data_IF_079957427811
#
_entry.id   IF_079957427811
#
_cell.length_a   1.000
_cell.length_b   1.000
_cell.length_c   1.000
_cell.angle_alpha   90.00
_cell.angle_beta   90.00
_cell.angle_gamma   90.00
#
_symmetry.space_group_name_H-M   'P 1'
#
loop_
_entity.id
_entity.type
_entity.pdbx_description
1 polymer ?
#
# COMPACT_ATOMS: atom_id res chain seq x y z
N UNK A 1 8.46 -5.82 1.45
CA UNK A 1 7.22 -5.00 1.30
C UNK A 1 5.94 -6.09 2.19
N UNK A 2 5.08 -4.78 3.01
CA UNK A 2 4.02 -5.09 4.11
C UNK A 2 2.78 -5.76 3.30
N UNK A 3 1.83 -6.43 4.33
CA UNK A 3 0.47 -6.81 3.44
C UNK A 3 -0.12 -5.23 3.34
N UNK A 4 -0.87 -5.22 2.47
CA UNK A 4 -1.77 -4.16 1.87
C UNK A 4 -2.42 -4.16 1.15
N UNK A 5 -3.57 -3.97 1.31
CA UNK A 5 -5.24 -3.40 0.45
C UNK A 5 -4.28 -3.29 -0.52
N UNK A 6 -4.95 -3.16 -1.71
CA UNK A 6 -5.10 -2.45 -3.10
C UNK A 6 -3.65 -2.62 -3.54
N UNK A 7 -2.69 -3.37 -2.68
CA UNK A 7 -1.20 -3.76 -3.33
C UNK A 7 -0.38 -3.27 -4.82
N UNK A 8 -1.37 -3.52 -5.35
CA UNK A 8 -1.29 -3.80 -7.22
C UNK A 8 -0.49 -4.57 -7.62
N UNK A 9 0.00 -5.51 -6.60
CA UNK A 9 0.93 -6.78 -7.14
C UNK A 9 0.45 -7.32 -8.58
N UNK A 10 -0.92 -7.84 -8.71
CA UNK A 10 -1.22 -8.06 -10.12
C UNK A 10 -1.75 -7.55 -10.84
N UNK A 11 -1.63 -6.10 -11.03
CA UNK A 11 -1.95 -5.03 -12.14
C UNK A 11 -0.05 -4.47 -12.33
N UNK A 12 0.77 -4.46 -11.62
CA UNK A 12 2.04 -4.32 -12.07
C UNK A 12 2.39 -4.42 -13.63
N UNK A 13 2.41 -5.34 -14.07
CA UNK A 13 3.18 -5.47 -15.36
C UNK A 13 2.01 -4.60 -16.50
N UNK A 14 0.86 -4.68 -16.07
CA UNK A 14 -0.06 -4.03 -17.04
C UNK A 14 0.15 -1.98 -17.13
N UNK A 15 0.22 -1.79 -15.60
CA UNK A 15 1.38 -0.36 -15.75
C UNK A 15 2.15 -0.02 -16.60
N UNK A 16 3.05 -0.91 -16.20
CA UNK A 16 4.34 -0.51 -16.36
C UNK A 16 4.54 -0.80 -18.03
N UNK A 17 3.83 -1.84 -18.67
CA UNK A 17 3.41 -1.80 -20.19
C UNK A 17 2.91 -0.42 -20.86
N UNK A 18 1.60 -0.06 -19.93
CA UNK A 18 1.21 1.32 -20.42
C UNK A 18 2.04 2.81 -20.37
N UNK A 19 3.12 2.54 -19.15
CA UNK A 19 3.72 3.48 -19.11
C UNK A 19 5.05 3.54 -19.91
N UNK A 20 5.40 2.28 -20.38
CA UNK A 20 6.69 2.03 -21.58
C UNK A 20 6.16 2.77 -22.54
N UNK A 21 5.04 2.19 -23.35
CA UNK A 21 4.44 2.45 -24.23
C UNK A 21 3.64 3.78 -24.49
N UNK A 22 3.51 4.87 -23.34
CA UNK A 22 3.18 5.92 -23.60
C UNK A 22 4.54 6.97 -24.01
N UNK A 23 5.75 6.11 -23.26
CA UNK A 23 6.53 7.38 -23.01
C UNK A 23 7.91 6.36 -22.63
N UNK A 24 9.28 6.85 -22.98
CA UNK A 24 10.58 6.81 -22.48
C UNK A 24 10.78 7.30 -20.85
N UNK A 25 12.15 7.04 -20.86
CA UNK A 25 12.13 6.60 -19.30
C UNK A 25 12.80 8.41 -19.41
N UNK A 26 11.90 8.93 -18.06
CA UNK A 26 11.59 10.59 -17.57
C UNK A 26 11.22 10.34 -15.94
N UNK A 27 10.45 11.43 -15.69
CA UNK A 27 10.42 11.34 -14.44
C UNK A 27 8.50 10.70 -14.11
N UNK A 28 8.43 9.76 -13.27
CA UNK A 28 7.26 9.57 -12.88
C UNK A 28 6.84 10.05 -11.70
N UNK A 29 5.43 10.33 -11.73
CA UNK A 29 5.13 10.66 -10.34
C UNK A 29 3.92 9.74 -9.81
N UNK A 30 4.11 9.43 -8.31
CA UNK A 30 3.28 8.07 -8.09
C UNK A 30 2.29 9.17 -6.75
N UNK A 31 1.36 9.68 -7.17
CA UNK A 31 0.37 10.78 -6.11
C UNK A 31 0.01 9.73 -4.85
N UNK A 32 0.17 8.72 -5.00
CA UNK A 32 -0.79 7.70 -4.03
C UNK A 32 0.07 6.16 -3.82
N UNK A 33 1.34 7.02 -3.05
CA UNK A 33 2.16 5.54 -3.23
C UNK A 33 1.88 4.31 -2.35
N UNK A 34 0.89 4.99 -1.55
CA UNK A 34 0.72 3.63 -0.27
C UNK A 34 2.43 2.51 -0.34
N UNK A 35 2.36 1.42 -1.20
CA UNK A 35 3.87 0.97 0.11
C UNK A 35 4.96 0.91 -1.21
N UNK A 36 4.96 1.98 -2.00
CA UNK A 36 5.71 2.36 -2.80
C UNK A 36 5.62 1.11 -4.00
N UNK A 37 5.46 0.11 -4.43
CA UNK A 37 5.04 -1.04 -5.46
C UNK A 37 5.41 -0.61 -6.66
N UNK A 38 4.43 0.40 -7.07
CA UNK A 38 5.11 1.10 -8.43
C UNK A 38 6.25 1.73 -8.26
N UNK A 39 6.31 2.95 -7.71
CA UNK A 39 7.54 3.63 -7.94
C UNK A 39 9.00 2.62 -7.41
N UNK A 40 8.72 1.55 -6.87
CA UNK A 40 9.94 0.79 -6.41
C UNK A 40 10.14 0.56 -8.36
N UNK A 41 9.05 -0.49 -8.45
CA UNK A 41 9.43 -1.04 -10.00
C UNK A 41 9.75 0.24 -11.22
N UNK A 42 9.11 0.89 -11.07
CA UNK A 42 9.78 2.11 -11.86
C UNK A 42 11.13 2.70 -11.75
N UNK A 43 11.68 2.89 -10.59
CA UNK A 43 12.33 3.28 -10.43
C UNK A 43 13.71 2.38 -10.83
N UNK A 44 13.41 0.84 -10.87
CA UNK A 44 14.26 -0.61 -11.45
C UNK A 44 14.15 -0.53 -12.51
N UNK A 45 12.98 0.31 -13.22
CA UNK A 45 13.21 0.64 -15.06
C UNK A 45 13.65 1.64 -15.44
N UNK A 46 14.50 2.42 -14.31
CA UNK A 46 15.40 3.72 -14.52
C UNK A 46 14.69 4.91 -14.67
N UNK A 47 13.52 5.22 -13.87
CA UNK A 47 13.02 6.34 -13.94
C UNK A 47 13.08 7.07 -12.70
N UNK A 48 13.21 8.84 -12.70
CA UNK A 48 13.03 9.20 -11.35
C UNK A 48 11.68 9.10 -11.27
N UNK A 49 11.56 8.31 -9.75
CA UNK A 49 10.26 8.52 -8.92
C UNK A 49 10.41 9.39 -8.34
N UNK A 50 8.75 10.67 -8.15
CA UNK A 50 8.47 11.57 -7.40
C UNK A 50 7.12 11.05 -6.42
N UNK A 51 7.65 10.43 -5.20
CA UNK A 51 6.58 9.38 -4.76
C UNK A 51 5.78 10.05 -3.51
N UNK A 52 4.49 10.24 -3.56
CA UNK A 52 3.73 11.17 -2.59
C UNK A 52 2.87 9.85 -1.54
N UNK A 53 2.73 10.26 -0.32
CA UNK A 53 1.55 9.82 0.03
C UNK A 53 1.11 10.36 1.14
N UNK A 54 -0.16 10.46 1.81
CA UNK A 54 -0.86 11.09 3.14
C UNK A 54 0.07 10.71 4.25
N UNK A 55 -0.15 9.24 4.68
CA UNK A 55 0.26 8.84 5.89
C UNK A 55 1.69 8.62 5.85
N UNK A 56 2.51 8.75 7.44
CA UNK A 56 4.05 8.87 7.57
C UNK A 56 4.29 7.46 7.17
N UNK A 57 3.96 6.12 7.24
CA UNK A 57 3.85 5.08 7.44
C UNK A 57 4.46 4.89 6.06
N UNK A 58 3.79 5.23 5.01
CA UNK A 58 3.68 5.43 3.43
C UNK A 58 4.78 6.21 2.75
N UNK A 59 4.86 7.39 3.40
CA UNK A 59 6.07 8.13 3.13
C UNK A 59 7.55 7.61 3.59
N UNK A 60 7.30 6.54 4.45
CA UNK A 60 8.75 6.19 5.00
C UNK A 60 8.90 4.92 4.21
N UNK A 61 7.81 4.27 3.68
CA UNK A 61 8.14 3.50 2.63
C UNK A 61 8.47 3.55 1.16
N UNK A 62 7.97 4.57 0.42
CA UNK A 62 9.01 5.62 -0.08
C UNK A 62 10.31 6.05 -0.33
N UNK A 63 10.32 6.62 1.14
CA UNK A 63 11.83 6.74 1.02
C UNK A 63 12.84 5.65 1.40
N UNK A 64 12.33 4.65 1.84
CA UNK A 64 12.93 3.71 1.89
C UNK A 64 13.30 2.92 0.11
N UNK A 65 12.21 2.75 -0.45
CA UNK A 65 12.13 2.59 -1.42
C UNK A 65 12.47 2.87 -2.92
N UNK A 66 12.02 4.62 -2.93
CA UNK A 66 12.20 5.42 -3.53
C UNK A 66 13.25 6.28 -3.44
N UNK A 67 13.44 6.92 -2.38
CA UNK A 67 14.10 8.03 -2.39
C UNK A 67 15.36 7.17 -2.06
N UNK A 68 16.12 6.20 -1.28
CA UNK A 68 17.06 6.15 -0.74
C UNK A 68 18.30 5.38 -1.99
N UNK A 69 18.58 5.99 -2.36
CA UNK A 69 19.85 4.96 -3.13
C UNK A 69 20.60 3.59 -2.34
N UNK A 70 20.57 2.65 -3.21
CA UNK A 70 21.28 1.22 -2.52
C UNK A 70 23.01 1.71 -1.38
N UNK A 71 23.58 2.43 -3.26
CA UNK A 71 24.93 2.90 -3.11
C UNK A 71 24.80 3.85 -1.82
N UNK A 72 24.20 4.84 -1.41
CA UNK A 72 24.37 5.72 0.05
C UNK A 72 24.08 4.60 1.23
N UNK A 73 23.61 3.77 1.36
CA UNK A 73 23.01 2.90 2.40
C UNK A 73 22.92 1.84 2.90
N UNK A 74 23.32 0.79 2.00
CA UNK A 74 23.53 -0.34 2.41
C UNK A 74 24.50 -0.86 3.30
N UNK A 75 25.47 -0.53 2.98
CA UNK A 75 26.77 -0.81 4.20
C UNK A 75 26.61 -0.79 5.15
N UNK A 76 25.88 0.56 5.52
CA UNK A 76 25.68 1.01 6.78
C UNK A 76 24.43 0.58 7.30
N UNK A 77 23.35 0.31 6.19
CA UNK A 77 22.24 -0.42 6.91
C UNK A 77 22.10 -1.81 7.27
N UNK A 78 23.10 -2.39 6.48
CA UNK A 78 23.30 -3.90 6.66
C UNK A 78 24.01 -4.06 7.44
N UNK A 79 25.08 -3.21 8.72
CA UNK A 79 25.66 -3.41 9.80
C UNK A 79 25.20 -2.90 11.27
N UNK A 80 24.09 -2.27 10.92
CA UNK A 80 22.79 -1.71 11.85
C UNK A 80 21.97 -2.53 12.01
N UNK A 81 21.50 -3.46 10.76
CA UNK A 81 20.72 -4.84 10.54
C UNK A 81 21.22 -5.72 11.73
N UNK A 82 22.41 -5.96 11.36
CA UNK A 82 23.42 -7.04 12.28
C UNK A 82 22.75 -6.48 13.95
N UNK A 83 23.16 -5.42 14.17
CA UNK A 83 23.24 -4.52 15.31
C UNK A 83 22.33 -4.84 15.86
N UNK A 84 21.18 -4.39 15.49
CA UNK A 84 19.21 -4.13 15.94
C UNK A 84 19.16 -5.39 16.09
N UNK A 85 19.34 -6.75 14.91
CA UNK A 85 19.16 -8.19 15.29
C UNK A 85 19.59 -8.76 16.76
N UNK A 86 20.70 -8.31 17.28
CA UNK A 86 21.27 -9.07 18.22
C UNK A 86 20.82 -8.10 19.72
N UNK A 87 20.00 -7.03 19.66
CA UNK A 87 19.07 -6.66 20.76
C UNK A 87 18.38 -7.44 21.69
N UNK A 88 18.50 -7.26 23.02
CA UNK A 88 17.40 -8.08 23.88
C UNK A 88 15.96 -7.48 24.11
N UNK A 89 15.28 -8.31 23.86
CA UNK A 89 13.57 -7.36 24.05
C UNK A 89 14.02 -6.78 25.37
N UNK A 90 12.67 -5.37 25.01
CA UNK A 90 12.66 -4.55 26.12
C UNK A 90 11.35 -3.84 25.87
N UNK A 91 10.04 -4.15 27.40
CA UNK A 91 8.81 -4.22 27.07
C UNK A 91 8.55 -2.10 27.04
N UNK A 92 7.79 -1.64 26.10
CA UNK A 92 7.43 -0.26 26.17
C UNK A 92 5.76 -0.13 25.68
N UNK A 93 5.89 0.89 24.69
CA UNK A 93 4.40 1.26 24.66
C UNK A 93 3.73 0.15 23.51
N UNK A 94 4.36 -0.09 23.08
CA UNK A 94 4.32 -1.44 21.73
C UNK A 94 3.87 -2.32 22.28
N UNK A 95 4.75 -3.19 23.07
CA UNK A 95 4.27 -3.99 23.78
C UNK A 95 2.93 -4.28 24.61
N UNK A 96 3.08 -3.10 25.79
CA UNK A 96 1.33 -2.83 26.09
C UNK A 96 0.23 -2.65 25.68
N UNK A 97 0.28 -2.19 24.45
CA UNK A 97 -0.52 -2.03 23.87
C UNK A 97 -1.04 -2.41 22.28
N UNK A 98 -0.32 -2.84 21.86
CA UNK A 98 -0.51 -3.99 20.73
C UNK A 98 0.04 -5.30 20.36
N UNK A 99 0.56 -5.84 21.86
CA UNK A 99 0.56 -7.16 22.13
C UNK A 99 -0.22 -7.52 23.67
N UNK A 100 -0.11 -6.80 24.73
CA UNK A 100 -1.07 -7.19 26.12
C UNK A 100 -2.77 -6.69 25.49
N UNK A 101 -2.89 -5.53 25.74
CA UNK A 101 -4.30 -4.82 24.97
C UNK A 101 -4.57 -5.25 24.02
N UNK A 102 -3.95 -5.89 23.42
CA UNK A 102 -4.78 -5.69 21.77
C UNK A 102 -3.49 -6.74 21.10
N UNK A 103 -4.34 -7.99 20.82
CA UNK A 103 -3.22 -9.24 20.43
C UNK A 103 -2.81 -9.28 18.91
N UNK A 104 -2.36 -8.21 18.37
CA UNK A 104 -1.82 -8.40 16.90
C UNK A 104 -0.28 -8.63 17.09
N UNK A 105 0.48 -8.55 18.11
CA UNK A 105 1.56 -9.43 17.71
C UNK A 105 2.37 -9.81 19.56
N UNK A 106 2.42 -11.40 19.30
CA UNK A 106 2.97 -12.03 20.30
C UNK A 106 3.77 -11.27 21.30
N UNK A 107 3.95 -11.03 22.69
CA UNK A 107 4.52 -10.31 23.60
C UNK A 107 5.85 -9.98 23.28
N UNK A 108 6.34 -11.48 23.09
CA UNK A 108 7.99 -11.31 23.02
C UNK A 108 8.64 -10.46 21.45
N UNK A 109 7.93 -10.39 20.74
CA UNK A 109 8.09 -9.66 19.48
C UNK A 109 8.00 -7.95 19.86
N UNK A 110 6.74 -8.15 20.50
CA UNK A 110 6.20 -6.58 20.68
C UNK A 110 8.22 -6.15 21.66
N UNK A 111 8.47 -6.80 22.80
CA UNK A 111 9.75 -6.39 23.37
C UNK A 111 10.84 -6.18 22.36
N UNK A 112 10.91 -6.89 21.50
CA UNK A 112 11.81 -6.79 20.12
C UNK A 112 11.70 -5.23 19.59
N UNK A 113 10.58 -5.38 19.41
CA UNK A 113 10.08 -3.93 18.48
C UNK A 113 9.77 -2.51 19.56
N UNK A 114 9.80 -2.77 20.62
CA UNK A 114 10.05 -1.69 21.31
C UNK A 114 11.56 -1.47 21.63
N UNK A 115 12.25 -2.55 21.68
CA UNK A 115 13.65 -2.23 21.70
C UNK A 115 14.79 -1.76 20.78
N UNK A 116 14.26 -2.41 19.64
CA UNK A 116 15.18 -1.91 18.17
C UNK A 116 14.58 -0.28 18.00
N UNK A 117 12.86 -0.16 18.05
CA UNK A 117 12.57 1.33 17.63
C UNK A 117 13.30 2.74 18.19
N UNK A 118 13.51 2.23 19.74
CA UNK A 118 14.32 3.05 20.48
C UNK A 118 15.72 3.15 20.39
N UNK A 119 16.56 2.12 20.10
CA UNK A 119 17.29 2.15 19.24
C UNK A 119 17.86 2.84 18.09
N UNK A 120 16.94 2.59 17.37
CA UNK A 120 16.82 3.46 15.75
C UNK A 120 17.27 5.21 16.36
N UNK A 121 15.86 5.29 17.30
CA UNK A 121 15.78 6.87 17.41
C UNK A 121 16.89 7.60 18.26
N UNK A 122 17.56 7.09 18.87
CA UNK A 122 18.78 7.13 19.86
C UNK A 122 19.96 7.25 18.55
N UNK A 123 19.74 7.22 17.90
CA UNK A 123 21.25 7.19 16.58
C UNK A 123 21.08 8.47 15.59
N UNK A 124 20.14 8.76 15.93
CA UNK A 124 20.02 10.55 14.49
C UNK A 124 20.64 10.31 14.00
N UNK A 125 20.01 8.97 12.84
CA UNK A 125 20.72 8.62 11.53
C UNK A 125 20.21 9.10 10.46
N UNK A 126 20.77 9.62 9.43
CA UNK A 126 20.62 10.29 7.95
C UNK A 126 19.00 9.59 7.50
N UNK A 127 17.66 10.98 7.23
CA UNK A 127 16.62 10.50 6.92
C UNK A 127 16.69 9.09 5.99
N UNK A 128 17.69 8.86 5.07
CA UNK A 128 16.95 7.85 4.24
C UNK A 128 17.87 6.14 4.74
N UNK A 129 18.20 6.56 5.68
CA UNK A 129 19.10 5.15 6.15
C UNK A 129 18.04 4.76 7.06
N UNK A 130 17.69 5.73 7.97
CA UNK A 130 16.10 5.65 9.17
C UNK A 130 15.21 4.98 8.39
N UNK A 131 14.68 5.71 7.55
CA UNK A 131 13.45 5.06 6.70
C UNK A 131 14.13 3.50 6.49
N UNK A 132 15.27 3.28 5.64
CA UNK A 132 15.60 1.93 5.35
C UNK A 132 15.53 1.13 6.78
N UNK A 133 16.16 1.21 7.77
CA UNK A 133 15.85 0.91 9.03
C UNK A 133 14.61 0.52 9.41
N UNK A 134 13.41 1.45 9.50
CA UNK A 134 12.10 1.60 9.92
C UNK A 134 11.13 0.68 9.01
N UNK A 135 11.70 0.50 7.39
CA UNK A 135 10.98 -0.54 6.31
C UNK A 135 11.58 -1.75 7.13
N UNK A 136 12.96 -1.95 7.53
CA UNK A 136 13.21 -3.07 8.00
C UNK A 136 12.38 -4.04 9.13
N UNK A 137 12.55 -3.35 10.32
CA UNK A 137 11.53 -3.44 11.49
C UNK A 137 10.20 -3.71 11.19
N UNK A 138 9.52 -2.91 9.79
CA UNK A 138 7.97 -2.88 10.03
C UNK A 138 7.82 -4.12 9.51
N UNK A 139 8.40 -4.55 8.10
CA UNK A 139 8.24 -5.95 7.57
C UNK A 139 8.47 -6.66 8.41
N UNK A 140 9.94 -6.70 9.38
CA UNK A 140 9.75 -7.98 10.53
C UNK A 140 8.41 -7.85 10.89
N UNK A 141 7.96 -7.15 11.61
CA UNK A 141 6.57 -7.21 12.23
C UNK A 141 5.81 -7.76 11.55
N UNK A 142 5.75 -7.49 10.37
CA UNK A 142 4.66 -7.56 9.48
C UNK A 142 4.42 -9.65 9.17
N UNK A 143 5.59 -9.69 9.10
CA UNK A 143 5.95 -11.24 9.36
C UNK A 143 5.20 -12.23 10.28
N UNK A 144 5.25 -11.77 11.28
CA UNK A 144 5.31 -12.12 12.87
C UNK A 144 4.00 -11.50 13.55
N UNK A 145 3.16 -10.81 12.63
CA UNK A 145 1.95 -10.28 13.27
C UNK A 145 0.73 -11.72 13.43
N UNK A 146 -0.49 -11.18 14.08
CA UNK A 146 -1.72 -11.90 14.20
C UNK A 146 -2.59 -11.54 13.61
N UNK A 147 -2.37 -11.22 12.35
CA UNK A 147 -3.87 -10.65 11.75
C UNK A 147 -4.01 -11.87 9.95
N UNK A 148 -5.55 -10.59 9.60
CA UNK A 148 -5.19 -11.44 7.89
C UNK A 148 -5.04 -10.27 7.02
N UNK A 149 -4.02 -9.41 7.26
CA UNK A 149 -3.56 -8.30 6.44
C UNK A 149 -4.02 -6.92 6.76
N UNK A 150 -4.99 -6.60 7.99
CA UNK A 150 -5.75 -5.88 8.44
C UNK A 150 -5.40 -5.42 10.11
N UNK A 151 -4.90 -4.10 10.10
CA UNK A 151 -4.84 -3.73 11.60
C UNK A 151 -6.04 -3.59 12.29
N UNK A 152 -7.45 -4.39 11.43
CA UNK A 152 -8.55 -3.67 11.96
C UNK A 152 -9.37 -4.61 13.19
N UNK A 153 -8.64 -5.83 13.20
CA UNK A 153 -8.89 -6.77 13.92
C UNK A 153 -7.48 -7.80 14.59
N UNK A 154 -7.63 -8.87 14.90
CA UNK A 154 -6.76 -10.02 15.62
C UNK A 154 -7.33 -10.62 15.63
N UNK A 155 -6.65 -12.18 15.41
CA UNK A 155 -7.18 -13.48 15.61
C UNK A 155 -7.48 -13.94 16.92
N UNK A 156 -8.29 -14.86 17.10
CA UNK A 156 -8.79 -15.18 18.66
C UNK A 156 -7.98 -15.79 19.25
N UNK A 157 -6.98 -16.76 18.14
CA UNK A 157 -5.49 -17.60 18.59
C UNK A 157 -4.45 -17.17 18.12
N UNK A 158 -3.08 -17.29 18.65
CA UNK A 158 -1.84 -16.64 18.29
C UNK A 158 -2.19 -17.61 16.28
N UNK A 159 -1.74 -16.52 15.49
CA UNK A 159 -1.46 -17.47 14.39
C UNK A 159 0.08 -17.77 14.59
N UNK A 160 0.24 -19.16 13.62
CA UNK A 160 1.48 -19.70 13.80
C UNK A 160 2.91 -19.02 13.54
N UNK A 161 2.62 -18.24 12.47
CA UNK A 161 4.20 -17.13 12.66
C UNK A 161 3.67 -16.22 13.00
N UNK A 162 3.05 -15.89 14.27
CA UNK A 162 3.66 -14.84 15.28
C UNK A 162 3.81 -15.20 16.79
N UNK A 163 4.25 -16.50 16.40
CA UNK A 163 5.72 -17.45 17.38
C UNK A 163 6.62 -17.57 16.91
N UNK A 164 7.02 -16.85 15.60
CA UNK A 164 8.24 -17.04 15.21
C UNK A 164 9.20 -15.80 15.83
N UNK A 165 10.42 -15.52 15.46
CA UNK A 165 11.37 -14.80 16.37
C UNK A 165 11.18 -13.55 14.93
N UNK A 166 11.12 -12.32 15.77
CA UNK A 166 11.33 -11.28 14.87
C UNK A 166 12.52 -10.86 14.31
N UNK A 167 12.96 -10.90 13.44
CA UNK A 167 14.94 -10.95 12.51
C UNK A 167 14.13 -10.03 11.43
N UNK A 168 14.97 -8.65 11.61
CA UNK A 168 15.47 -7.75 10.51
C UNK A 168 15.95 -8.02 9.21
N UNK A 169 15.88 -7.79 7.89
CA UNK A 169 16.13 -7.70 6.97
C UNK A 169 16.55 -6.60 6.49
N UNK A 170 17.55 -6.58 5.04
CA UNK A 170 17.81 -5.37 4.77
C UNK A 170 16.59 -5.46 3.42
N UNK A 171 15.92 -4.15 3.46
CA UNK A 171 14.72 -4.12 2.28
C UNK A 171 15.32 -4.16 0.66
N UNK A 172 14.57 -4.39 0.21
CA UNK A 172 15.39 -4.14 -1.51
C UNK A 172 15.49 -2.99 -1.79
N UNK A 173 16.64 -2.18 -1.11
CA UNK A 173 17.00 -1.23 -2.36
C UNK A 173 17.62 -1.25 -3.32
N UNK A 174 17.12 -0.12 -4.48
CA UNK A 174 17.55 -0.24 -5.67
C UNK A 174 18.38 1.06 -5.96
N UNK A 175 19.47 0.45 -6.58
CA UNK A 175 20.50 1.06 -7.09
C UNK A 175 19.21 2.34 -7.76
N UNK A 176 20.90 4.06 -7.59
CA UNK A 176 19.93 4.83 -8.01
C UNK A 176 19.55 4.61 -9.81
N UNK A 177 18.47 5.34 -9.80
CA UNK A 177 17.34 4.94 -11.28
C UNK A 177 18.70 5.58 -12.40
N UNK A 178 18.19 5.52 -13.68
CA UNK A 178 19.40 6.02 -14.94
C UNK A 178 18.43 7.79 -14.90
N UNK A 179 17.50 7.89 -14.83
CA UNK A 179 16.77 9.29 -14.90
C UNK A 179 17.33 10.34 -13.71
N UNK A 180 17.90 9.98 -12.68
CA UNK A 180 18.11 10.48 -11.44
C UNK A 180 17.47 10.00 -10.74
N UNK A 181 17.46 10.55 -9.67
CA UNK A 181 17.68 10.35 -7.77
C UNK A 181 15.85 10.67 -7.58
N UNK A 182 15.57 9.99 -7.01
CA UNK A 182 13.94 10.00 -6.69
C UNK A 182 13.80 10.46 -5.43
N UNK A 183 12.50 10.86 -5.06
CA UNK A 183 12.57 11.69 -3.82
C UNK A 183 10.85 11.20 -3.25
N UNK A 184 10.82 11.34 -2.37
CA UNK A 184 9.66 10.91 -1.39
C UNK A 184 9.03 11.82 -0.59
N UNK A 185 7.60 12.38 -0.70
CA UNK A 185 7.06 13.45 -0.14
C UNK A 185 5.65 12.67 1.13
N UNK A 186 5.60 13.57 1.80
CA UNK A 186 4.35 13.55 2.71
C UNK A 186 3.08 14.44 2.86
N UNK A 187 2.44 14.88 1.56
CA UNK A 187 1.11 15.98 1.60
C UNK A 187 0.02 15.16 1.51
N UNK A 188 -0.78 16.25 1.52
CA UNK A 188 -1.76 15.57 0.45
C UNK A 188 -1.92 15.84 -0.79
N UNK A 189 -3.12 14.61 -1.17
CA UNK A 189 -2.53 14.76 -2.98
C UNK A 189 -2.77 16.07 -4.04
N UNK A 190 -3.55 16.61 -3.53
CA UNK A 190 -3.64 18.14 -4.03
C UNK A 190 -3.05 18.65 -4.08
N UNK A 191 -1.59 19.09 -2.72
CA UNK A 191 -1.03 19.98 -2.86
C UNK A 191 0.33 18.99 -3.45
N UNK A 192 0.55 17.68 -3.51
CA UNK A 192 1.31 16.89 -4.24
C UNK A 192 0.91 17.61 -6.03
N UNK A 193 0.09 16.91 -6.24
CA UNK A 193 -0.65 17.65 -7.76
C UNK A 193 -0.46 18.83 -8.19
N UNK A 194 -0.25 19.65 -7.27
CA UNK A 194 -0.06 21.73 -7.21
C UNK A 194 1.72 21.87 -7.44
N UNK A 195 2.31 21.02 -6.95
CA UNK A 195 3.75 21.06 -6.50
C UNK A 195 4.58 20.40 -7.58
N UNK A 196 4.23 19.35 -7.68
CA UNK A 196 5.07 17.91 -8.38
C UNK A 196 4.64 17.96 -9.70
N UNK A 197 5.90 17.99 -10.88
CA UNK A 197 5.48 17.69 -12.05
C UNK A 197 6.58 16.42 -12.79
N UNK A 198 5.79 15.75 -13.79
CA UNK A 198 6.34 14.57 -13.77
C UNK A 198 5.86 14.72 -15.57
N UNK A 199 6.34 13.69 -16.10
CA UNK A 199 6.24 12.80 -17.65
C UNK A 199 5.33 11.67 -17.36
N UNK A 200 4.97 11.34 -16.40
CA UNK A 200 3.33 10.46 -16.23
C UNK A 200 2.94 10.22 -14.91
N UNK A 201 1.82 10.86 -14.49
CA UNK A 201 1.48 10.63 -13.29
C UNK A 201 0.66 9.21 -13.19
N UNK A 202 0.80 8.61 -12.04
CA UNK A 202 -0.36 7.81 -11.47
C UNK A 202 -0.95 7.58 -10.45
N UNK A 203 -2.05 8.10 -10.78
CA UNK A 203 -3.12 7.87 -9.49
C UNK A 203 -4.00 6.55 -9.10
N UNK A 204 -3.44 6.36 -8.08
CA UNK A 204 -4.22 5.07 -8.00
C UNK A 204 -4.88 5.46 -5.78
N UNK A 205 -6.15 6.56 -5.78
CA UNK A 205 -6.66 7.17 -4.70
C UNK A 205 -7.33 5.76 -3.77
N UNK A 206 -7.86 6.35 -2.98
CA UNK A 206 -8.95 5.69 -1.91
C UNK A 206 -10.18 5.65 -2.71
N UNK A 207 -11.07 5.16 -3.29
CA UNK A 207 -11.47 4.56 -3.95
C UNK A 207 -13.11 4.02 -2.77
N UNK A 208 -13.32 3.52 -1.76
CA UNK A 208 -13.71 2.90 -0.95
C UNK A 208 -13.55 3.65 0.39
N UNK A 209 -14.63 2.94 1.34
CA UNK A 209 -15.07 3.57 2.54
C UNK A 209 -13.44 3.14 3.46
N UNK A 210 -12.74 2.32 3.15
CA UNK A 210 -11.37 1.46 3.72
C UNK A 210 -10.68 2.91 3.86
N UNK A 211 -10.59 3.51 5.35
CA UNK A 211 -9.59 4.02 5.69
C UNK A 211 -8.44 3.47 6.07
N UNK A 212 -7.18 4.00 5.34
CA UNK A 212 -5.73 3.61 5.32
C UNK A 212 -5.33 3.33 6.55
N UNK A 213 -5.33 4.71 6.93
CA UNK A 213 -4.59 4.98 8.47
C UNK A 213 -5.63 4.17 9.31
N UNK A 214 -6.57 3.78 9.08
CA UNK A 214 -7.24 3.14 10.61
C UNK A 214 -6.82 1.82 9.84
N UNK A 215 -6.66 1.28 8.93
CA UNK A 215 -6.62 0.15 8.46
C UNK A 215 -4.64 -0.72 9.22
N UNK A 216 -4.24 0.47 8.81
CA UNK A 216 -2.40 0.31 9.36
C UNK A 216 -2.12 1.62 9.91
N UNK A 217 -2.76 1.55 11.16
CA UNK A 217 -2.62 2.40 12.36
C UNK A 217 -1.24 2.13 13.22
N UNK A 218 -1.19 0.76 13.08
CA UNK A 218 0.70 0.46 14.23
C UNK A 218 1.36 0.63 13.24
N UNK A 219 1.61 0.70 11.83
CA UNK A 219 2.78 1.22 11.09
C UNK A 219 3.08 2.68 11.01
N UNK A 220 1.59 4.11 11.77
CA UNK A 220 1.68 4.98 11.59
C UNK A 220 2.59 5.41 13.19
N UNK A 221 2.24 4.53 14.37
CA UNK A 221 2.73 4.23 15.64
C UNK A 221 3.74 3.72 15.45
N UNK A 222 4.48 2.92 14.84
CA UNK A 222 5.64 2.86 14.40
C UNK A 222 7.29 3.59 14.07
N UNK A 223 6.27 4.03 13.01
CA UNK A 223 7.21 4.52 12.20
C UNK A 223 7.24 6.70 12.69
N UNK A 224 6.26 7.24 13.60
CA UNK A 224 5.91 8.11 14.73
C UNK A 224 6.55 8.34 15.68
N UNK A 225 6.49 6.90 16.27
CA UNK A 225 7.21 6.63 17.43
C UNK A 225 6.30 7.42 18.52
N UNK A 226 5.42 7.84 18.54
CA UNK A 226 4.89 8.95 19.15
C UNK A 226 3.70 8.71 20.25
N UNK A 227 3.63 7.15 20.53
CA UNK A 227 2.58 6.99 22.18
C UNK A 227 1.33 7.48 22.14
N UNK A 228 0.42 7.31 20.94
CA UNK A 228 -0.67 7.81 21.03
C UNK A 228 -2.02 7.78 21.94
N UNK A 229 -2.57 8.68 22.15
CA UNK A 229 -3.76 7.75 22.73
C UNK A 229 -5.07 6.50 21.82
N UNK A 230 -5.26 5.72 22.53
CA UNK A 230 -5.43 4.69 21.39
C UNK A 230 -7.31 4.59 21.97
N UNK A 231 -8.37 3.47 21.48
CA UNK A 231 -9.56 3.34 21.39
C UNK A 231 -10.07 2.09 21.22
N UNK A 232 -11.00 1.48 21.47
CA UNK A 232 -11.69 0.00 20.82
C UNK A 232 -10.76 -0.78 21.19
N UNK A 233 -11.26 -2.08 21.21
CA UNK A 233 -10.57 -3.36 21.47
C UNK A 233 -9.21 -3.94 20.36
N UNK A 234 -9.24 -2.81 19.50
CA UNK A 234 -8.04 -3.11 18.52
C UNK A 234 -6.81 -2.00 19.21
N UNK A 235 -6.99 -1.03 19.80
CA UNK A 235 -6.44 0.14 20.23
C UNK A 235 -6.22 0.92 18.82
N UNK A 236 -7.35 1.32 18.21
CA UNK A 236 -7.04 2.04 17.36
C UNK A 236 -6.11 3.67 17.52
N UNK A 237 -5.46 4.00 17.18
CA UNK A 237 -5.09 5.56 17.50
C UNK A 237 -5.89 6.63 17.60
N UNK A 238 -6.21 7.48 18.50
CA UNK A 238 -7.45 8.28 18.95
C UNK A 238 -7.37 9.35 17.11
N UNK A 239 -6.13 9.91 16.55
CA UNK A 239 -6.28 10.53 15.39
C UNK A 239 -7.02 9.94 14.29
N UNK A 240 -7.41 8.83 14.21
CA UNK A 240 -8.11 7.90 12.95
C UNK A 240 -9.50 8.63 13.36
N UNK A 241 -10.12 8.92 14.25
CA UNK A 241 -10.96 9.65 14.14
C UNK A 241 -11.56 11.17 13.20
N UNK A 242 -10.16 11.70 13.48
CA UNK A 242 -10.29 13.27 12.71
C UNK A 242 -9.35 13.36 11.62
N UNK A 243 -8.42 12.56 11.25
CA UNK A 243 -7.31 12.51 9.94
C UNK A 243 -7.92 12.04 8.85
N UNK A 244 -9.32 12.21 8.55
CA UNK A 244 -10.11 11.65 7.10
C UNK A 244 -9.64 12.34 6.02
N UNK A 245 -9.74 11.09 5.00
CA UNK A 245 -9.50 11.63 3.44
C UNK A 245 -10.90 12.10 3.11
N UNK A 246 -11.23 12.78 2.24
CA UNK A 246 -12.07 12.62 1.65
C UNK A 246 -12.34 11.83 0.16
N UNK A 247 -10.63 11.16 -0.25
CA UNK A 247 -10.98 10.12 -0.80
C UNK A 247 -11.76 8.62 -0.40
N UNK A 248 -11.74 8.57 0.85
CA UNK A 248 -13.20 7.67 1.85
C UNK A 248 -14.00 7.75 1.74
N UNK A 249 -14.78 9.01 1.00
CA UNK A 249 -16.37 9.56 1.34
C UNK A 249 -16.83 9.75 0.02
N UNK A 250 -17.70 8.58 0.18
CA UNK A 250 -18.53 8.64 -1.27
C UNK A 250 -19.10 10.05 -1.88
N UNK A 251 -19.81 10.92 -0.76
CA UNK A 251 -19.97 12.35 -0.96
C UNK A 251 -19.01 13.39 -1.24
N UNK A 252 -17.67 13.14 -0.76
CA UNK A 252 -16.42 13.66 -1.11
C UNK A 252 -15.20 13.51 -2.51
N UNK A 253 -15.46 11.98 -2.49
CA UNK A 253 -14.49 11.46 -3.67
C UNK A 253 -14.27 12.43 -4.84
N UNK A 254 -15.69 12.59 -5.78
CA UNK A 254 -15.72 13.30 -6.73
C UNK A 254 -15.33 14.69 -6.92
N UNK A 255 -15.91 15.29 -6.15
CA UNK A 255 -15.00 16.55 -5.89
C UNK A 255 -13.32 16.74 -5.94
N UNK A 256 -13.01 16.12 -4.71
CA UNK A 256 -11.42 15.65 -4.41
C UNK A 256 -10.66 15.52 -5.62
N UNK A 257 -11.53 14.62 -6.37
CA UNK A 257 -10.74 13.58 -7.03
C UNK A 257 -10.29 14.61 -8.77
N UNK A 258 -11.32 15.19 -9.14
CA UNK A 258 -11.80 16.67 -9.98
C UNK A 258 -10.62 17.30 -9.65
N UNK A 259 -10.32 17.81 -8.48
CA UNK A 259 -9.81 19.27 -8.26
C UNK A 259 -8.34 18.39 -8.32
N UNK A 260 -7.67 17.05 -7.90
CA UNK A 260 -6.39 16.45 -8.44
C UNK A 260 -6.32 16.28 -9.64
N UNK A 261 -6.90 16.72 -10.61
CA UNK A 261 -7.30 15.52 -11.64
C UNK A 261 -6.85 17.21 -12.73
N UNK A 262 -7.94 18.68 -11.97
CA UNK A 262 -6.95 19.70 -12.35
C UNK A 262 -5.67 20.55 -12.43
N UNK A 263 -5.48 20.01 -11.36
CA UNK A 263 -4.13 20.15 -11.03
C UNK A 263 -2.69 19.00 -11.34
N UNK A 264 -2.95 18.05 -11.63
CA UNK A 264 -2.00 17.66 -11.98
C UNK A 264 -1.11 17.93 -13.30
N UNK A 265 0.20 17.87 -12.95
CA UNK A 265 1.22 18.11 -14.01
C UNK A 265 2.04 17.30 -14.33
N UNK A 266 1.27 16.45 -15.29
CA UNK A 266 1.75 15.24 -16.09
C UNK A 266 1.41 15.21 -18.02
N UNK A 267 2.18 14.92 -18.56
CA UNK A 267 1.87 15.02 -20.36
C UNK A 267 1.02 13.80 -20.21
N UNK A 268 1.23 12.40 -19.48
CA UNK A 268 0.58 11.10 -19.69
C UNK A 268 -0.34 10.83 -18.49
N UNK A 269 -1.17 11.11 -17.95
CA UNK A 269 -1.69 10.55 -16.62
C UNK A 269 -2.60 9.28 -16.79
N UNK A 270 -2.55 8.21 -15.79
CA UNK A 270 -2.57 6.86 -15.72
C UNK A 270 -3.31 6.89 -14.32
N UNK A 271 -4.79 6.23 -14.41
CA UNK A 271 -5.58 5.97 -13.39
C UNK A 271 -6.00 4.56 -12.90
N UNK A 272 -5.35 4.41 -12.02
CA UNK A 272 -6.41 2.34 -11.52
C UNK A 272 -7.11 2.56 -10.65
N UNK A 273 -8.81 2.51 -11.49
CA UNK A 273 -9.68 2.36 -10.45
C UNK A 273 -10.50 0.90 -10.29
N UNK A 274 -10.80 0.53 -9.79
CA UNK A 274 -11.79 -0.79 -9.48
C UNK A 274 -13.34 -0.35 -9.88
N UNK A 275 -14.20 -1.60 -10.65
CA UNK A 275 -15.43 -1.37 -10.56
C UNK A 275 -16.57 -1.64 -9.47
N UNK A 276 -15.39 -2.31 -7.86
CA UNK A 276 -16.53 -1.74 -6.83
C UNK A 276 -16.01 -0.21 -6.19
N UNK A 277 -15.84 0.75 -6.70
CA UNK A 277 -15.34 1.75 -6.23
C UNK A 277 -16.91 2.12 -5.93
N UNK A 278 -16.76 4.48 -5.52
CA UNK A 278 -17.73 5.07 -5.46
C UNK A 278 -18.28 5.76 -7.02
N UNK A 279 -17.22 5.04 -7.74
CA UNK A 279 -17.64 6.06 -9.12
C UNK A 279 -17.44 4.80 -10.20
N UNK A 280 -19.02 4.59 -10.82
CA UNK A 280 -18.88 3.27 -12.26
C UNK A 280 -18.57 4.24 -12.92
N UNK A 281 -17.77 2.86 -14.45
CA UNK A 281 -17.28 3.30 -15.30
C UNK A 281 -17.48 4.85 -16.13
N UNK A 282 -18.33 4.54 -16.64
CA UNK A 282 -19.31 6.20 -16.84
C UNK A 282 -19.15 7.22 -16.33
N UNK A 283 -19.55 7.29 -15.26
CA UNK A 283 -18.89 8.84 -14.69
C UNK A 283 -17.40 8.62 -14.36
N UNK A 284 -16.08 7.71 -14.18
CA UNK A 284 -15.07 8.09 -14.31
C UNK A 284 -14.90 8.93 -15.95
N UNK A 285 -15.20 7.81 -16.89
CA UNK A 285 -15.01 8.52 -17.71
C UNK A 285 -15.48 10.01 -18.31
N UNK A 286 -16.86 10.37 -18.32
CA UNK A 286 -17.94 11.90 -18.09
C UNK A 286 -16.59 12.84 -17.43
N UNK A 287 -16.09 12.23 -16.28
CA UNK A 287 -15.26 13.17 -15.15
C UNK A 287 -13.91 13.30 -15.93
N UNK A 288 -13.61 12.56 -16.91
CA UNK A 288 -12.01 12.54 -17.49
C UNK A 288 -12.33 13.38 -18.80
N UNK A 289 -13.41 13.34 -19.35
CA UNK A 289 -13.54 13.99 -20.61
C UNK A 289 -13.94 15.71 -19.88
N UNK A 290 -14.76 15.61 -19.39
CA UNK A 290 -15.20 17.17 -18.76
C UNK A 290 -13.47 18.00 -18.20
N UNK A 291 -12.68 17.38 -17.46
CA UNK A 291 -11.35 17.73 -16.56
C UNK A 291 -10.48 18.29 -18.03
N UNK A 292 -10.09 17.00 -18.95
CA UNK A 292 -9.06 17.35 -20.10
C UNK A 292 -9.50 17.89 -21.39
N UNK A 293 -11.25 17.82 -21.71
CA UNK A 293 -11.69 18.18 -22.88
C UNK A 293 -11.31 17.11 -23.65
N UNK A 294 -12.23 17.48 -24.84
CA UNK A 294 -11.91 16.54 -26.12
C UNK A 294 -10.97 16.40 -27.15
N UNK A 295 -9.73 17.33 -27.53
CA UNK A 295 -8.47 17.05 -27.68
C UNK A 295 -7.74 15.98 -26.65
N UNK A 296 -8.03 15.47 -25.72
CA UNK A 296 -7.34 14.20 -24.52
C UNK A 296 -7.55 13.31 -25.29
N UNK A 297 -6.52 12.41 -25.78
CA UNK A 297 -6.80 10.98 -25.76
C UNK A 297 -7.00 9.72 -25.07
N UNK A 298 -7.87 9.52 -24.28
CA UNK A 298 -8.69 8.64 -23.45
C UNK A 298 -8.88 7.16 -23.95
N UNK A 299 -7.80 6.49 -23.21
CA UNK A 299 -7.90 5.09 -23.83
C UNK A 299 -8.07 4.15 -22.07
N UNK A 300 -9.01 3.42 -22.28
CA UNK A 300 -8.82 2.37 -21.29
C UNK A 300 -8.55 0.96 -21.72
N UNK A 301 -7.58 0.61 -20.86
CA UNK A 301 -7.26 -0.88 -20.66
C UNK A 301 -7.96 -2.01 -19.43
N UNK A 302 -8.85 -2.98 -19.92
CA UNK A 302 -9.85 -3.62 -19.21
C UNK A 302 -8.78 -4.70 -18.57
N UNK A 303 -9.08 -5.02 -17.15
CA UNK A 303 -8.58 -6.22 -16.62
C UNK A 303 -9.13 -7.21 -15.86
N UNK A 304 -9.29 -8.26 -16.01
CA UNK A 304 -10.25 -9.10 -15.53
C UNK A 304 -9.54 -9.69 -14.32
N UNK A 305 -10.41 -9.76 -12.85
CA UNK A 305 -9.69 -10.79 -11.93
C UNK A 305 -10.11 -11.14 -11.09
N UNK A 306 -9.50 -12.05 -10.24
CA UNK A 306 -10.48 -13.33 -9.10
C UNK A 306 -10.67 -12.64 -8.01
N UNK A 307 -11.75 -12.18 -7.53
CA UNK A 307 -12.11 -11.63 -6.14
C UNK A 307 -11.15 -12.14 -5.03
N UNK A 308 -10.83 -11.53 -3.79
CA UNK A 308 -9.85 -11.64 -3.32
C UNK A 308 -10.91 -12.72 -1.95
N UNK A 309 -10.90 -14.08 -1.26
CA UNK A 309 -11.00 -15.10 -0.79
C UNK A 309 -11.98 -14.95 0.39
N UNK A 310 -11.62 -13.06 1.46
CA UNK A 310 -12.64 -12.67 2.02
C UNK A 310 -14.06 -12.90 1.53
N UNK A 311 -14.18 -12.24 0.20
CA UNK A 311 -15.35 -11.75 0.21
C UNK A 311 -16.29 -13.18 -0.22
N UNK A 312 -16.04 -14.55 -0.24
CA UNK A 312 -16.68 -15.69 -0.02
C UNK A 312 -16.86 -16.40 1.82
N UNK A 313 -16.36 -15.17 3.01
CA UNK A 313 -16.08 -15.68 3.76
C UNK A 313 -18.03 -15.07 4.67
N UNK A 314 -17.39 -13.73 3.82
CA UNK A 314 -18.91 -13.00 4.71
C UNK A 314 -20.15 -13.11 3.95
N UNK A 315 -20.48 -14.71 3.59
CA UNK A 315 -21.92 -14.28 2.89
C UNK A 315 -22.25 -15.25 4.42
N UNK A 316 -21.43 -15.99 5.25
CA UNK A 316 -22.43 -17.05 6.04
C UNK A 316 -22.46 -15.64 7.62
N UNK A 317 -23.25 -16.14 8.64
CA UNK A 317 -23.51 -15.35 9.51
C UNK A 317 -22.54 -16.25 10.74
N UNK A 318 -22.59 -15.62 12.26
CA UNK A 318 -21.42 -16.57 13.21
C UNK A 318 -22.45 -18.18 13.26
N UNK A 319 -23.26 -18.20 12.78
CA UNK A 319 -23.97 -19.27 13.11
C UNK A 319 -24.58 -20.17 11.92
N UNK A 320 -23.40 -20.04 11.09
CA UNK A 320 -23.17 -20.80 9.68
C UNK A 320 -24.13 -20.45 8.76
N UNK A 321 -25.52 -19.80 8.66
CA UNK A 321 -26.49 -19.39 8.14
C UNK A 321 -26.17 -18.80 7.00
N UNK A 322 -26.17 -18.46 5.78
CA UNK A 322 -26.00 -17.67 4.64
C UNK A 322 -26.89 -16.29 4.64
N UNK A 323 -26.40 -15.13 4.96
CA UNK A 323 -27.26 -14.08 5.02
C UNK A 323 -26.82 -12.93 4.01
N UNK A 324 -25.61 -13.73 3.15
CA UNK A 324 -25.66 -12.63 1.83
C UNK A 324 -25.18 -13.26 0.61
N UNK A 325 -25.68 -12.85 -0.61
CA UNK A 325 -25.83 -13.64 -1.77
C UNK A 325 -24.03 -13.29 -2.02
N UNK A 326 -23.51 -14.21 -2.88
CA UNK A 326 -22.35 -14.31 -3.46
C UNK A 326 -22.73 -12.93 -4.65
N UNK A 327 -21.88 -12.01 -4.72
CA UNK A 327 -21.78 -10.95 -5.61
C UNK A 327 -20.45 -11.31 -6.45
N UNK A 328 -20.74 -10.84 -7.67
CA UNK A 328 -19.80 -11.07 -9.25
C UNK A 328 -18.29 -11.49 -8.45
N UNK A 329 -17.75 -12.97 -9.06
CA UNK A 329 -16.89 -13.59 -8.57
C UNK A 329 -15.92 -12.98 -9.49
N UNK A 330 -15.74 -11.54 -10.00
CA UNK A 330 -14.43 -11.24 -10.81
C UNK A 330 -14.96 -9.87 -10.88
N UNK A 331 -13.19 -8.95 -10.38
CA UNK A 331 -13.40 -8.08 -9.98
C UNK A 331 -13.06 -7.27 -11.46
N UNK A 332 -13.38 -5.84 -11.99
CA UNK A 332 -13.03 -5.52 -13.39
C UNK A 332 -12.36 -4.05 -12.94
N UNK A 333 -10.63 -4.36 -12.98
CA UNK A 333 -10.10 -3.43 -12.78
C UNK A 333 -9.87 -2.44 -14.03
N UNK A 334 -10.14 -0.69 -14.24
CA UNK A 334 -9.84 -0.08 -15.37
C UNK A 334 -8.39 0.83 -15.05
N UNK A 335 -7.41 0.42 -16.08
CA UNK A 335 -6.44 1.62 -16.25
C UNK A 335 -6.93 2.78 -17.39
N UNK A 336 -7.60 3.92 -17.18
CA UNK A 336 -7.59 4.76 -17.69
C UNK A 336 -5.92 5.67 -18.17
N UNK A 337 -5.74 5.49 -19.50
CA UNK A 337 -4.75 6.52 -20.05
C UNK A 337 -4.88 7.32 -20.30
N UNK A 338 -5.03 8.80 -20.08
CA UNK A 338 -5.13 10.21 -20.70
C UNK A 338 -3.79 10.90 -20.91
N UNK A 339 -3.82 10.91 -22.13
CA UNK A 339 -2.45 11.95 -23.12
C UNK A 339 -2.93 12.95 -23.79
N UNK A 340 -2.96 13.69 -23.39
CA UNK A 340 -2.70 16.03 -23.38
C UNK A 340 -1.72 15.88 -24.76
N UNK A 341 -0.93 15.35 -24.97
CA UNK A 341 -0.19 15.59 -26.34
C UNK A 341 -0.07 14.82 -27.21
N UNK A 342 -1.07 13.95 -27.23
CA UNK A 342 -1.07 12.49 -28.64
C UNK A 342 0.17 12.36 -28.66
N UNK A 343 0.74 11.76 -27.50
CA UNK A 343 2.09 10.68 -26.88
C UNK A 343 2.01 9.36 -27.08
N UNK A 344 0.36 8.98 -27.15
CA UNK A 344 0.36 7.60 -27.00
C UNK A 344 0.64 6.90 -28.73
N UNK A 345 1.89 6.22 -28.56
CA UNK A 345 1.42 5.52 -30.09
C UNK A 345 0.28 4.37 -30.29
N UNK A 346 -0.38 4.05 -31.34
CA UNK A 346 -1.28 3.26 -31.49
C UNK A 346 -0.74 1.79 -30.87
N UNK A 347 -0.06 1.43 -30.16
CA UNK A 347 0.43 0.34 -29.72
C UNK A 347 -0.13 0.00 -28.15
N UNK A 348 -0.64 1.13 -27.75
CA UNK A 348 -1.36 0.75 -26.49
C UNK A 348 -2.99 0.38 -26.35
N UNK A 349 -2.87 -0.99 -25.94
CA UNK A 349 -3.97 -1.56 -26.69
C UNK A 349 -5.29 -1.33 -26.15
N UNK A 350 -6.37 -0.52 -27.18
CA UNK A 350 -7.48 -0.19 -26.46
C UNK A 350 -8.61 -1.34 -26.01
N UNK A 351 -9.33 -1.34 -24.98
CA UNK A 351 -10.45 -2.17 -24.57
C UNK A 351 -10.55 -3.58 -24.43
N UNK A 352 -9.67 -4.29 -25.31
CA UNK A 352 -9.28 -5.92 -25.27
C UNK A 352 -9.14 -5.98 -24.18
N UNK A 353 -9.42 -7.33 -23.31
CA UNK A 353 -8.94 -7.98 -22.63
C UNK A 353 -7.63 -8.63 -22.63
N UNK A 354 -6.84 -8.54 -21.90
CA UNK A 354 -5.20 -8.96 -22.32
C UNK A 354 -5.22 -10.29 -20.52
N UNK A 355 -4.39 -11.26 -21.70
CA UNK A 355 -3.99 -12.74 -20.74
C UNK A 355 -2.78 -12.06 -20.33
N UNK A 356 -2.64 -12.74 -19.11
CA UNK A 356 -0.96 -12.54 -18.41
C UNK A 356 -0.12 -13.45 -19.01
N UNK A 357 0.92 -12.65 -19.50
CA UNK A 357 2.25 -13.06 -19.50
C UNK A 357 3.33 -12.83 -18.50
N UNK A 358 3.01 -13.35 -17.11
CA UNK A 358 4.53 -12.93 -16.16
C UNK A 358 5.95 -12.56 -17.06
N UNK A 359 6.23 -10.98 -16.88
CA UNK A 359 7.80 -11.21 -17.29
C UNK A 359 8.72 -11.49 -15.97
N UNK A 360 8.23 -12.30 -15.23
CA UNK A 360 9.42 -13.13 -14.33
C UNK A 360 9.19 -14.38 -14.71
N UNK A 361 10.36 -15.05 -14.64
CA UNK A 361 10.36 -16.82 -15.26
C UNK A 361 9.70 -17.67 -13.60
N UNK A 362 9.28 -18.67 -14.03
CA UNK A 362 8.72 -19.93 -12.95
C UNK A 362 9.48 -20.01 -11.93
N UNK A 363 10.88 -19.63 -11.81
CA UNK A 363 11.98 -20.04 -11.22
C UNK A 363 11.92 -19.52 -9.74
N UNK A 364 11.43 -18.22 -9.38
CA UNK A 364 11.51 -17.08 -8.04
C UNK A 364 9.82 -17.62 -7.20
N UNK A 365 9.59 -18.90 -7.57
CA UNK A 365 8.22 -19.00 -6.88
C UNK A 365 8.03 -20.61 -6.87
N UNK A 366 8.78 -21.02 -5.73
CA UNK A 366 8.04 -22.09 -4.55
C UNK A 366 9.29 -22.45 -4.16
N UNK A 367 8.95 -22.25 -2.61
CA UNK A 367 8.93 -23.15 -1.28
C UNK A 367 8.47 -22.65 -0.28
N UNK A 368 6.80 -23.17 -0.37
CA UNK A 368 5.92 -22.88 0.75
C UNK A 368 4.79 -24.48 0.76
N UNK A 369 5.38 -25.48 1.48
CA UNK A 369 4.72 -26.67 1.40
C UNK A 369 3.06 -26.69 2.12
N UNK A 370 2.32 -27.35 1.22
CA UNK A 370 0.88 -27.64 1.66
C UNK A 370 0.85 -27.90 2.92
N UNK A 371 -0.13 -27.77 3.81
CA UNK A 371 -0.71 -28.74 4.84
C UNK A 371 -2.31 -27.92 4.98
N UNK A 372 -3.14 -28.94 5.80
CA UNK A 372 -4.71 -29.01 5.61
C UNK A 372 -5.38 -27.74 6.66
N UNK A 373 -5.87 -27.15 6.48
CA UNK A 373 -7.09 -26.75 7.48
C UNK A 373 -7.86 -27.53 8.37
N UNK A 374 -7.61 -27.19 9.46
CA UNK A 374 -8.96 -28.04 10.49
C UNK A 374 -9.95 -27.33 10.33
N UNK A 375 -11.04 -28.17 11.15
CA UNK A 375 -12.57 -27.99 10.85
C UNK A 375 -12.83 -26.69 12.32
N UNK A 376 -14.37 -25.75 11.78
CA UNK A 376 -14.33 -24.62 12.69
C UNK A 376 -15.78 -25.44 13.20
N UNK A 377 -15.22 -24.84 14.51
CA UNK A 377 -16.65 -24.80 15.60
C UNK A 377 -17.65 -24.30 16.25
N UNK A 378 -18.62 -24.53 15.68
CA UNK A 378 -19.85 -23.47 15.65
C UNK A 378 -20.74 -23.21 17.24
N UNK A 379 -20.09 -23.03 18.11
CA UNK A 379 -20.50 -22.41 19.44
C UNK A 379 -20.27 -21.43 20.06
N UNK A 380 -20.67 -20.44 20.18
CA UNK A 380 -21.11 -19.19 20.99
C UNK A 380 -21.19 -17.33 20.09
N UNK A 381 -22.06 -16.92 20.82
CA UNK A 381 -22.67 -15.68 20.28
C UNK A 381 -22.26 -14.27 19.54
N UNK A 382 -22.54 -13.88 19.45
CA UNK A 382 -22.31 -12.67 18.69
C UNK A 382 -23.18 -11.18 19.59
N UNK A 383 -22.10 -10.12 20.12
CA UNK A 383 -23.38 -8.98 20.36
C UNK A 383 -23.50 -8.10 19.18
N UNK A 384 -24.81 -7.69 19.37
CA UNK A 384 -25.42 -6.83 18.64
C UNK A 384 -25.68 -5.73 18.49
N UNK A 385 -24.94 -4.72 17.11
CA UNK A 385 -25.91 -3.40 16.74
C UNK A 385 -24.84 -2.59 16.29
N UNK A 386 -24.97 -2.44 14.88
CA UNK A 386 -24.86 -1.10 14.26
C UNK A 386 -25.77 -1.29 13.19
N UNK A 387 -26.53 -0.85 12.99
CA UNK A 387 -27.56 0.08 11.56
C UNK A 387 -26.91 1.20 11.04
#
# INVERSE_FOLDING_TARGET
MVKYIGSKRALLDAIIRTVKVATGPGTFLDLFSGTSRVGHAMKGLGWRVLANDHNAYAATLARCYVQADREDVLEDATRLIRELNALPGRPGYFTETYCIRSRFFHPKNGERIDAIRDAIAAKCLPEELEAVLLVSLMEAADRVDSTTGLQMAYLKEWAPRALNDLCLRVPDVLPRARAGKGQAFMLDALEAARRLEGDVAYLDPPYNQHSYLSNYHIWETLVLWDRPEVYGVACKRVDCRNRKSPFNSRKNFLPAFRSVLEEVRARVVIISFNNEGFVNRAAMEALLEDVFGPEANIRVVEQDYKRYVGAQIGIYNPEGRKVGRVSHLRNREYLYVVDRDGLLSDAVPGDAAQPQRSLFGPEDLLQGTGEDLPDVDESVPAVPGLR
#
